data_IF_399687814373
#
_entry.id   IF_399687814373
#
_cell.length_a   1.000
_cell.length_b   1.000
_cell.length_c   1.000
_cell.angle_alpha   90.00
_cell.angle_beta   90.00
_cell.angle_gamma   90.00
#
_symmetry.space_group_name_H-M   'P 1'
#
loop_
_entity.id
_entity.type
_entity.pdbx_description
1 polymer ?
#
# COMPACT_ATOMS: atom_id res chain seq x y z
N UNK A 1 3.97 8.63 4.87
CA UNK A 1 3.97 7.19 3.66
C UNK A 1 4.52 6.24 4.10
N UNK A 2 5.82 5.84 4.74
CA UNK A 2 5.91 4.45 5.39
C UNK A 2 5.28 4.10 6.22
N UNK A 3 4.58 4.24 6.94
CA UNK A 3 3.40 3.78 7.82
C UNK A 3 2.13 3.34 7.09
N UNK A 4 1.65 3.62 6.13
CA UNK A 4 0.63 3.56 5.28
C UNK A 4 1.12 2.45 4.06
N UNK A 5 2.18 2.43 3.33
CA UNK A 5 3.06 1.32 2.25
C UNK A 5 3.20 0.08 2.83
N UNK A 6 3.88 0.47 4.55
CA UNK A 6 4.04 -0.76 5.47
C UNK A 6 2.51 -1.49 5.51
N UNK A 7 1.36 -1.33 5.96
CA UNK A 7 -0.18 -1.54 6.05
C UNK A 7 -0.11 -1.68 4.27
N UNK A 8 -0.03 -1.41 3.44
CA UNK A 8 -0.38 -2.27 2.10
C UNK A 8 -0.21 -3.39 1.65
N UNK A 9 1.50 -3.26 2.00
CA UNK A 9 2.30 -3.66 1.40
C UNK A 9 1.61 -5.39 2.40
N UNK A 10 1.48 -5.06 3.40
CA UNK A 10 0.97 -6.29 4.55
C UNK A 10 0.14 -6.90 3.92
N UNK A 11 -0.94 -6.09 3.70
CA UNK A 11 -2.30 -6.70 3.50
C UNK A 11 -2.24 -7.45 1.78
N UNK A 12 -1.35 -6.65 0.98
CA UNK A 12 -1.45 -7.88 -0.36
C UNK A 12 -0.46 -9.26 0.15
N UNK A 13 0.26 -9.24 1.07
CA UNK A 13 0.59 -10.51 1.14
C UNK A 13 0.29 -11.72 1.73
N UNK A 14 -1.01 -11.36 1.99
CA UNK A 14 -2.74 -12.66 1.73
C UNK A 14 -3.50 -12.20 1.26
N UNK A 15 -3.03 -11.53 -0.45
CA UNK A 15 -3.76 -12.01 -1.29
C UNK A 15 -4.68 -12.96 -1.42
N UNK A 16 -4.49 -14.25 -1.77
CA UNK A 16 -5.30 -15.58 -1.28
C UNK A 16 -6.00 -15.71 -0.45
N UNK A 17 -6.20 -14.67 0.65
CA UNK A 17 -7.57 -14.87 1.33
C UNK A 17 -7.86 -13.61 1.06
N UNK A 18 -7.54 -12.44 1.19
CA UNK A 18 -8.64 -11.08 1.57
C UNK A 18 -8.70 -10.73 -0.39
N UNK A 19 -8.32 -11.43 -1.26
CA UNK A 19 -8.16 -11.17 -2.72
C UNK A 19 -7.76 -9.88 -3.19
N UNK A 20 -7.33 -8.88 -2.37
CA UNK A 20 -6.39 -7.95 -2.45
C UNK A 20 -4.95 -7.89 -3.06
N UNK A 21 -5.16 -8.31 -4.35
CA UNK A 21 -4.12 -8.28 -4.96
C UNK A 21 -2.98 -6.90 -5.09
N UNK A 22 -1.93 -6.55 -5.16
CA UNK A 22 -0.95 -4.90 -5.33
C UNK A 22 -1.58 -4.44 -5.84
N UNK A 23 -2.07 -4.67 -7.50
CA UNK A 23 -3.08 -3.79 -8.38
C UNK A 23 -4.50 -3.37 -7.94
N UNK A 24 -4.99 -4.42 -7.21
CA UNK A 24 -6.64 -3.42 -6.60
C UNK A 24 -6.36 -2.75 -5.50
N UNK A 25 -5.14 -2.57 -4.92
CA UNK A 25 -4.97 -1.87 -3.65
C UNK A 25 -4.59 -0.72 -4.46
N UNK A 26 -3.72 -0.83 -5.12
CA UNK A 26 -3.25 0.41 -6.35
C UNK A 26 -4.37 1.89 -7.09
N UNK A 27 -5.26 0.81 -7.37
CA UNK A 27 -6.34 1.61 -8.15
C UNK A 27 -7.40 1.81 -6.75
N UNK A 28 -7.53 1.72 -5.84
CA UNK A 28 -8.54 1.97 -5.11
C UNK A 28 -7.83 3.70 -4.12
N UNK A 29 -6.38 3.23 -3.90
CA UNK A 29 -5.97 4.28 -2.79
C UNK A 29 -4.77 5.18 -3.94
N UNK A 30 -4.42 4.88 -5.24
CA UNK A 30 -4.10 5.92 -6.56
C UNK A 30 -4.28 7.07 -6.32
N UNK A 31 -6.03 7.67 -6.84
CA UNK A 31 -6.44 8.70 -6.72
C UNK A 31 -6.17 9.55 -5.46
N UNK A 32 -6.40 9.18 -4.31
CA UNK A 32 -6.60 9.45 -2.94
C UNK A 32 -5.19 10.07 -2.55
N UNK A 33 -3.81 9.61 -3.31
CA UNK A 33 -2.86 9.63 -3.23
C UNK A 33 -2.02 10.49 -3.75
N UNK A 34 -2.63 10.89 -5.21
CA UNK A 34 -2.01 11.67 -6.16
C UNK A 34 -2.96 12.83 -6.57
N UNK A 35 -3.93 12.97 -5.43
CA UNK A 35 -4.67 14.68 -5.81
C UNK A 35 -4.31 15.65 -6.29
N UNK A 36 -3.87 15.79 -7.50
CA UNK A 36 -3.29 17.16 -8.16
C UNK A 36 -2.64 16.85 -9.45
N UNK A 37 -2.85 15.72 -10.16
CA UNK A 37 -2.77 15.90 -11.90
C UNK A 37 -4.08 16.26 -11.82
N UNK A 38 -4.28 17.89 -13.00
CA UNK A 38 -5.39 18.64 -13.36
C UNK A 38 -6.90 17.54 -13.86
N UNK A 39 -7.74 18.17 -13.63
CA UNK A 39 -8.78 16.73 -13.46
C UNK A 39 -9.10 16.48 -15.24
N UNK A 40 -8.37 17.22 -16.50
CA UNK A 40 -8.55 17.06 -17.96
C UNK A 40 -7.86 15.59 -18.28
N UNK A 41 -7.08 15.23 -17.29
CA UNK A 41 -6.17 13.85 -17.75
C UNK A 41 -5.81 13.07 -16.70
N UNK A 42 -6.92 13.44 -15.83
CA UNK A 42 -6.66 11.75 -14.38
C UNK A 42 -7.21 10.60 -15.18
N UNK A 43 -8.27 10.53 -16.05
CA UNK A 43 -8.55 9.51 -16.44
C UNK A 43 -7.45 8.48 -17.56
N UNK A 44 -6.64 9.46 -18.01
CA UNK A 44 -5.39 9.08 -19.08
C UNK A 44 -4.15 8.70 -18.15
N UNK A 45 -3.90 9.16 -17.09
CA UNK A 45 -2.57 9.13 -15.99
C UNK A 45 -2.91 7.62 -15.04
N UNK A 46 -4.39 7.66 -15.36
CA UNK A 46 -4.46 6.63 -14.17
C UNK A 46 -3.79 4.79 -14.42
N UNK A 47 -3.39 4.63 -15.38
CA UNK A 47 -2.55 3.47 -15.25
C UNK A 47 -1.61 3.62 -14.70
N UNK A 48 -0.79 4.93 -15.36
CA UNK A 48 0.70 5.04 -14.53
C UNK A 48 1.22 5.77 -12.82
N UNK A 49 -0.74 6.43 -12.49
CA UNK A 49 -0.85 6.01 -10.81
C UNK A 49 -0.64 4.76 -10.73
N UNK A 50 -1.61 4.40 -11.32
CA UNK A 50 -1.85 2.40 -10.35
C UNK A 50 -0.33 2.02 -10.41
N UNK A 51 0.34 1.73 -11.58
CA UNK A 51 1.87 1.11 -11.84
C UNK A 51 2.85 1.87 -10.85
N UNK A 52 2.62 3.18 -10.73
CA UNK A 52 3.35 3.59 -9.41
C UNK A 52 3.10 3.21 -7.77
N UNK A 53 1.57 3.26 -7.84
CA UNK A 53 1.39 3.37 -6.26
C UNK A 53 1.46 1.64 -5.89
N UNK A 54 1.57 0.81 -7.15
CA UNK A 54 1.63 -0.93 -7.01
C UNK A 54 3.04 -0.83 -6.55
N UNK A 55 4.03 -0.18 -7.40
CA UNK A 55 5.74 -0.50 -7.37
C UNK A 55 5.52 -0.06 -6.04
N UNK A 56 5.38 1.09 -5.01
CA UNK A 56 5.28 1.65 -4.08
C UNK A 56 4.84 -0.16 -3.12
N UNK A 57 4.00 -0.30 -3.15
CA UNK A 57 3.67 -1.70 -2.23
C UNK A 57 4.47 -2.53 -2.35
N UNK A 58 4.63 -3.06 -3.55
CA UNK A 58 5.45 -4.01 -3.56
C UNK A 58 6.90 -3.89 -3.21
N UNK A 59 7.48 -2.81 -3.27
CA UNK A 59 9.11 -2.39 -2.87
C UNK A 59 9.15 -1.56 -1.71
N UNK A 60 7.85 -1.88 -0.95
CA UNK A 60 8.34 -0.74 0.40
C UNK A 60 9.60 -0.56 0.89
N UNK A 61 10.14 -1.86 1.41
CA UNK A 61 11.09 -2.04 1.80
C UNK A 61 12.31 -1.49 1.63
N UNK A 62 12.51 -1.66 0.17
CA UNK A 62 13.79 -0.82 -0.99
C UNK A 62 13.24 0.71 -0.98
N UNK A 63 11.92 1.08 -0.76
CA UNK A 63 11.81 3.06 -0.84
C UNK A 63 11.66 3.44 0.06
N UNK A 64 11.21 2.60 1.46
CA UNK A 64 11.54 3.75 2.22
C UNK A 64 12.28 3.18 3.37
N UNK A 65 12.80 4.11 4.51
CA UNK A 65 13.99 4.02 5.31
C UNK A 65 13.21 3.34 6.54
N UNK A 66 14.45 2.27 7.29
CA UNK A 66 13.94 1.33 8.44
C UNK A 66 13.60 3.42 9.64
N UNK A 67 13.58 2.35 10.58
CA UNK A 67 13.54 3.47 11.75
C UNK A 67 14.38 3.61 12.36
N UNK A 68 15.16 2.54 12.20
CA UNK A 68 17.08 3.78 12.97
C UNK A 68 17.40 4.91 11.87
N UNK A 69 16.67 4.56 10.77
CA UNK A 69 17.02 5.97 9.69
C UNK A 69 16.14 7.15 10.04
N UNK A 70 15.14 6.59 10.07
CA UNK A 70 13.61 7.52 10.33
C UNK A 70 12.80 7.72 11.26
N UNK A 71 12.79 8.28 12.20
CA UNK A 71 12.09 8.04 13.40
C UNK A 71 10.71 8.24 13.46
N UNK A 72 9.60 7.79 13.89
CA UNK A 72 8.22 7.93 13.79
C UNK A 72 7.46 6.58 13.76
N UNK A 73 5.92 6.69 13.75
CA UNK A 73 5.28 5.43 13.69
C UNK A 73 5.42 4.65 13.02
N UNK A 74 5.32 3.74 13.31
CA UNK A 74 5.31 2.18 12.85
C UNK A 74 4.20 1.27 12.82
N UNK A 75 4.00 0.92 11.53
CA UNK A 75 2.73 -0.09 11.59
C UNK A 75 3.21 -1.56 11.92
N UNK A 76 2.34 -1.79 13.40
CA UNK A 76 1.97 -3.23 13.47
C UNK A 76 1.80 -4.32 13.09
N UNK A 77 2.37 -5.09 12.45
CA UNK A 77 1.35 -6.52 11.85
C UNK A 77 0.83 -7.18 12.91
N UNK A 78 -0.85 -6.96 13.28
CA UNK A 78 -1.16 -7.73 14.69
C UNK A 78 -2.01 -8.37 13.36
N UNK A 79 -2.03 -10.12 13.15
CA UNK A 79 -2.91 -10.41 12.76
C UNK A 79 -3.84 -11.47 14.19
N UNK A 80 -4.88 -10.59 14.47
CA UNK A 80 -5.73 -11.23 15.87
C UNK A 80 -6.30 -12.07 14.72
N UNK A 81 -4.86 -13.74 14.95
CA UNK A 81 -5.69 -14.90 14.62
C UNK A 81 -6.75 -15.11 16.23
N UNK A 82 -8.16 -14.78 15.67
CA UNK A 82 -8.60 -15.69 16.76
C UNK A 82 -8.13 -17.23 17.41
N UNK A 83 -7.50 -16.88 18.16
CA UNK A 83 -7.08 -18.62 18.83
C UNK A 83 -7.91 -19.25 18.71
N UNK A 84 -8.40 -20.13 17.86
CA UNK A 84 -9.25 -21.61 18.02
C UNK A 84 -8.74 -21.99 19.43
N UNK A 85 -9.22 -22.01 20.28
CA UNK A 85 -9.17 -22.26 21.52
C UNK A 85 -10.50 -23.35 21.20
N UNK A 86 -10.60 -24.60 20.66
CA UNK A 86 -11.39 -25.84 21.19
C UNK A 86 -11.14 -27.02 20.66
#
# INVERSE_FOLDING_TARGET
MRYLFAFLHHVSQYSDENMMQPYNLAVCFGPSLLRGLDSDDAVAQQPQVNDLVKTMILQHDGIYPGQSELPGPVYEKHMTLEQEYW
#
